data_IF_359562969824
#
_entry.id   IF_359562969824
#
_cell.length_a   1.000
_cell.length_b   1.000
_cell.length_c   1.000
_cell.angle_alpha   90.00
_cell.angle_beta   90.00
_cell.angle_gamma   90.00
#
_symmetry.space_group_name_H-M   'P 1'
#
loop_
_entity.id
_entity.type
_entity.pdbx_description
1 polymer ?
#
# COMPACT_ATOMS: atom_id res chain seq x y z
N UNK A 1 -45.79 17.20 -16.48
CA UNK A 1 -45.65 15.85 -17.00
C UNK A 1 -44.74 15.33 -16.47
N UNK A 2 -43.45 14.90 -16.08
CA UNK A 2 -42.82 13.98 -16.31
C UNK A 2 -43.02 12.46 -17.51
N UNK A 3 -43.12 12.64 -18.63
CA UNK A 3 -43.52 11.72 -19.36
C UNK A 3 -43.39 10.74 -19.52
N UNK A 4 -41.65 10.40 -19.31
CA UNK A 4 -41.14 9.14 -18.95
C UNK A 4 -39.84 8.62 -17.86
N UNK A 5 -40.53 8.53 -16.31
CA UNK A 5 -39.60 8.99 -15.68
C UNK A 5 -38.60 7.54 -15.77
N UNK A 6 -38.35 6.41 -16.92
CA UNK A 6 -37.32 5.41 -16.81
C UNK A 6 -36.81 5.78 -17.72
N UNK A 7 -36.32 7.07 -18.07
CA UNK A 7 -35.46 8.07 -19.57
C UNK A 7 -33.85 7.93 -18.32
N UNK A 8 -34.44 9.30 -17.64
CA UNK A 8 -33.46 9.72 -16.59
C UNK A 8 -33.07 8.62 -15.46
N UNK A 9 -33.72 7.50 -15.33
CA UNK A 9 -33.25 6.24 -13.96
C UNK A 9 -32.21 5.30 -15.25
N UNK A 10 -33.10 4.97 -16.49
CA UNK A 10 -31.53 4.37 -17.21
C UNK A 10 -30.39 5.34 -17.89
N UNK A 11 -30.54 6.30 -18.45
CA UNK A 11 -29.26 7.25 -18.42
C UNK A 11 -28.30 6.86 -17.21
N UNK A 12 -28.70 7.41 -15.58
CA UNK A 12 -28.26 7.58 -14.33
C UNK A 12 -27.34 6.19 -14.36
N UNK A 13 -28.32 4.77 -14.48
CA UNK A 13 -27.87 3.66 -14.57
C UNK A 13 -26.89 3.07 -15.39
N UNK A 14 -26.67 3.89 -16.75
CA UNK A 14 -25.52 3.80 -17.48
C UNK A 14 -24.49 4.34 -16.67
N UNK A 15 -24.20 5.26 -15.99
CA UNK A 15 -23.28 5.86 -15.68
C UNK A 15 -23.15 5.31 -14.11
N UNK A 16 -23.60 4.48 -13.40
CA UNK A 16 -23.21 3.86 -12.50
C UNK A 16 -22.10 2.93 -13.04
N UNK A 17 -23.03 2.04 -14.37
CA UNK A 17 -22.21 0.90 -14.70
C UNK A 17 -20.59 1.35 -15.18
N UNK A 18 -20.44 2.65 -15.57
CA UNK A 18 -19.43 2.78 -16.15
C UNK A 18 -18.48 2.80 -15.25
N UNK A 19 -18.79 3.05 -14.00
CA UNK A 19 -17.71 3.59 -12.66
C UNK A 19 -17.41 2.04 -12.34
N UNK A 20 -18.62 1.16 -11.96
CA UNK A 20 -17.92 -0.62 -11.94
C UNK A 20 -17.82 -0.69 -12.33
N UNK A 21 -17.02 -0.73 -13.89
CA UNK A 21 -16.50 -1.22 -14.70
C UNK A 21 -14.55 -0.83 -14.19
N UNK A 22 -14.85 0.52 -14.15
CA UNK A 22 -13.01 0.79 -14.00
C UNK A 22 -12.86 0.77 -12.87
N UNK A 23 -13.76 0.55 -11.40
CA UNK A 23 -13.55 -0.31 -9.96
C UNK A 23 -12.77 -1.33 -10.15
N UNK A 24 -13.51 -2.27 -11.11
CA UNK A 24 -13.01 -3.76 -11.28
C UNK A 24 -11.82 -3.98 -12.15
N UNK A 25 -11.63 -3.12 -13.37
CA UNK A 25 -10.02 -2.71 -13.74
C UNK A 25 -9.21 -2.65 -12.23
N UNK A 26 -9.36 -1.64 -11.68
CA UNK A 26 -8.35 -1.33 -10.56
C UNK A 26 -8.37 -1.91 -9.76
N UNK A 27 -9.44 -2.49 -9.34
CA UNK A 27 -9.36 -3.98 -8.35
C UNK A 27 -8.40 -4.95 -8.28
N UNK A 28 -8.34 -5.55 -10.01
CA UNK A 28 -7.45 -6.26 -10.79
C UNK A 28 -5.88 -6.26 -10.39
N UNK A 29 -5.49 -5.02 -11.10
CA UNK A 29 -4.46 -4.41 -10.86
C UNK A 29 -3.61 -4.18 -9.02
N UNK A 30 -4.75 -3.97 -8.06
CA UNK A 30 -4.47 -3.80 -6.49
C UNK A 30 -4.07 -5.41 -6.35
N UNK A 31 -4.91 -6.43 -7.07
CA UNK A 31 -4.83 -7.58 -6.02
C UNK A 31 -3.24 -8.50 -6.62
N UNK A 32 -2.69 -7.60 -7.93
CA UNK A 32 -1.12 -8.26 -8.39
C UNK A 32 -0.23 -7.19 -7.35
N UNK A 33 -0.60 -6.32 -6.92
CA UNK A 33 0.39 -5.83 -6.01
C UNK A 33 0.39 -5.89 -4.60
N UNK A 34 -0.54 -6.40 -3.94
CA UNK A 34 -1.13 -6.76 -3.03
C UNK A 34 -0.42 -8.57 -2.88
N UNK A 35 -0.42 -8.94 -3.89
CA UNK A 35 0.89 -10.24 -3.89
C UNK A 35 2.02 -9.91 -3.56
N UNK A 36 2.77 -8.99 -4.65
CA UNK A 36 4.19 -8.67 -4.20
C UNK A 36 4.11 -8.44 -2.74
N UNK A 37 3.17 -7.70 -2.08
CA UNK A 37 3.71 -6.78 -0.90
C UNK A 37 3.40 -8.51 0.23
N UNK A 38 2.73 -9.65 0.16
CA UNK A 38 2.58 -10.68 1.05
C UNK A 38 3.88 -10.83 1.88
N UNK A 39 3.54 -11.41 3.03
CA UNK A 39 4.55 -11.74 4.28
C UNK A 39 5.38 -12.45 3.08
N UNK A 40 6.54 -12.79 2.69
CA UNK A 40 7.51 -13.54 2.08
C UNK A 40 8.60 -13.50 4.09
N UNK A 41 8.69 -14.66 4.62
CA UNK A 41 10.29 -15.03 5.21
C UNK A 41 11.06 -14.40 4.77
N UNK A 42 11.52 -13.97 3.76
CA UNK A 42 12.74 -13.82 3.20
C UNK A 42 12.54 -12.50 3.32
N UNK A 43 11.36 -11.62 3.22
CA UNK A 43 11.96 -10.08 2.73
C UNK A 43 11.75 -9.72 4.54
N UNK A 44 11.44 -10.52 5.16
CA UNK A 44 11.04 -10.39 7.10
C UNK A 44 12.18 -9.99 7.55
N UNK A 45 13.22 -11.42 6.93
CA UNK A 45 14.89 -10.74 7.30
C UNK A 45 15.41 -9.89 6.68
N UNK A 46 15.42 -9.93 5.26
CA UNK A 46 15.87 -8.53 4.97
C UNK A 46 15.76 -7.31 5.65
N UNK A 47 14.17 -7.39 6.22
CA UNK A 47 13.85 -6.06 6.84
C UNK A 47 14.88 -6.02 8.26
N UNK A 48 15.13 -7.23 8.91
CA UNK A 48 16.17 -7.16 9.81
C UNK A 48 17.52 -6.79 10.00
N UNK A 49 17.86 -7.70 9.07
CA UNK A 49 19.46 -7.19 8.94
C UNK A 49 19.45 -6.16 8.66
N UNK A 50 18.54 -5.06 7.42
CA UNK A 50 18.86 -3.77 7.58
C UNK A 50 18.39 -3.02 8.88
N UNK A 51 17.78 -2.98 9.68
CA UNK A 51 17.55 -2.32 10.96
C UNK A 51 18.86 -2.74 11.88
N UNK A 52 19.45 -4.47 11.82
CA UNK A 52 20.77 -4.39 12.88
C UNK A 52 22.27 -3.83 12.39
N UNK A 53 22.15 -3.54 10.73
CA UNK A 53 23.04 -2.60 10.07
C UNK A 53 22.92 -1.55 10.30
N UNK A 54 22.00 -0.57 10.39
CA UNK A 54 21.48 0.43 10.92
C UNK A 54 22.19 0.67 12.41
N UNK A 55 21.50 -0.17 12.87
CA UNK A 55 21.81 0.27 14.19
C UNK A 55 23.42 0.17 14.67
N UNK A 56 23.95 -0.66 13.81
CA UNK A 56 25.67 -1.14 13.93
C UNK A 56 26.29 0.14 13.48
N UNK A 57 25.83 1.03 12.43
CA UNK A 57 26.04 1.92 11.88
C UNK A 57 25.80 3.25 12.84
N UNK A 58 25.12 3.44 13.23
CA UNK A 58 24.50 4.39 14.22
C UNK A 58 25.52 4.82 15.58
N UNK A 59 26.02 3.10 15.78
CA UNK A 59 26.92 2.74 16.97
C UNK A 59 28.43 3.36 16.50
N UNK A 60 28.72 2.64 15.16
CA UNK A 60 30.39 3.32 14.62
C UNK A 60 30.36 4.92 14.35
N UNK A 61 28.85 5.37 14.26
CA UNK A 61 28.51 7.10 13.68
C UNK A 61 28.05 7.67 14.70
N UNK A 62 27.79 6.99 15.92
CA UNK A 62 27.93 8.39 16.99
C UNK A 62 28.36 9.10 17.50
N UNK A 63 30.01 8.99 17.40
CA UNK A 63 31.06 10.31 17.59
C UNK A 63 30.75 11.34 16.40
N UNK A 64 30.45 11.08 14.99
CA UNK A 64 30.06 11.57 14.19
C UNK A 64 28.79 12.10 14.15
N UNK A 65 27.50 12.04 14.66
CA UNK A 65 26.05 12.60 14.57
C UNK A 65 25.21 11.04 14.06
N UNK A 66 25.29 10.35 14.07
CA UNK A 66 24.85 8.98 13.90
C UNK A 66 24.61 8.96 12.23
N UNK A 67 23.62 8.21 11.68
CA UNK A 67 23.61 7.79 10.24
C UNK A 67 23.08 8.93 9.94
N UNK A 68 21.88 10.06 10.61
CA UNK A 68 21.23 11.15 10.39
C UNK A 68 22.15 12.48 10.37
N UNK A 69 22.98 12.76 11.01
CA UNK A 69 23.73 13.83 10.62
C UNK A 69 24.33 14.30 8.97
N UNK A 70 24.76 11.95 8.79
CA UNK A 70 25.64 12.26 7.40
C UNK A 70 24.62 12.40 6.19
N UNK A 71 23.45 11.54 6.02
CA UNK A 71 22.52 11.34 5.24
C UNK A 71 21.47 12.61 5.00
N UNK A 72 20.94 13.37 6.30
CA UNK A 72 20.26 14.40 6.44
C UNK A 72 18.86 14.19 6.08
N UNK A 73 18.10 14.46 5.31
CA UNK A 73 16.70 14.72 5.61
C UNK A 73 16.22 13.71 5.48
N UNK A 74 16.56 12.29 4.08
CA UNK A 74 16.54 11.29 4.51
C UNK A 74 16.35 9.69 5.24
N UNK A 75 17.32 10.21 6.20
CA UNK A 75 17.76 9.54 7.50
C UNK A 75 16.43 8.26 7.85
N UNK A 76 15.40 9.05 8.60
CA UNK A 76 14.29 8.37 9.21
C UNK A 76 12.86 8.40 7.94
N UNK A 77 13.60 7.18 7.44
CA UNK A 77 12.13 6.80 6.48
C UNK A 77 11.87 5.51 7.54
N UNK A 78 10.75 5.33 8.67
CA UNK A 78 10.21 4.16 8.72
C UNK A 78 9.88 2.94 7.66
N UNK A 79 10.44 1.57 8.17
CA UNK A 79 10.10 0.60 7.08
C UNK A 79 8.84 0.33 7.52
N UNK A 80 7.53 0.51 7.21
CA UNK A 80 6.29 -0.12 7.88
C UNK A 80 6.31 -1.41 7.34
N UNK A 81 5.88 -1.93 8.86
CA UNK A 81 5.12 -3.63 8.59
C UNK A 81 3.55 -3.37 8.20
N UNK A 82 3.52 -3.29 6.67
CA UNK A 82 2.26 -3.46 6.48
C UNK A 82 1.50 -4.22 6.07
N UNK A 83 2.27 -5.48 6.44
CA UNK A 83 1.59 -6.83 6.31
C UNK A 83 0.34 -6.89 6.80
N UNK A 84 -0.07 -6.90 8.31
CA UNK A 84 -1.01 -7.14 9.09
C UNK A 84 -2.37 -5.92 8.42
N UNK A 85 -2.11 -5.09 7.65
CA UNK A 85 -3.02 -3.83 7.25
C UNK A 85 -3.58 -4.68 6.06
N UNK A 86 -2.38 -4.68 4.94
CA UNK A 86 -2.74 -4.72 3.82
C UNK A 86 -3.77 -6.33 3.99
N UNK A 87 -3.13 -7.67 4.19
CA UNK A 87 -4.26 -8.60 4.56
C UNK A 87 -5.40 -8.65 4.60
N UNK A 88 -5.74 -7.82 5.33
CA UNK A 88 -6.72 -7.30 6.83
C UNK A 88 -7.80 -6.91 5.30
N UNK A 89 -7.59 -5.92 4.35
CA UNK A 89 -8.04 -5.73 3.13
C UNK A 89 -8.20 -6.55 2.55
N UNK A 90 -7.19 -7.03 2.10
CA UNK A 90 -7.77 -7.99 0.72
C UNK A 90 -8.54 -8.86 1.68
N UNK A 91 -8.61 -9.89 2.62
CA UNK A 91 -9.65 -10.49 3.05
C UNK A 91 -11.11 -9.87 3.43
N UNK A 92 -10.92 -8.30 3.56
CA UNK A 92 -12.49 -7.74 3.70
C UNK A 92 -12.81 -7.68 1.96
N UNK A 93 -12.16 -7.52 0.92
CA UNK A 93 -12.64 -7.50 -0.28
C UNK A 93 -13.13 -8.44 -0.95
N UNK A 94 -12.92 -10.14 -0.47
CA UNK A 94 -12.98 -11.21 -1.53
C UNK A 94 -14.66 -11.75 -0.09
N UNK A 95 -14.82 -11.03 0.79
CA UNK A 95 -15.84 -11.56 1.33
C UNK A 95 -17.16 -10.36 1.47
#
# INVERSE_FOLDING_TARGET
MTLFPMYGVAYLGHRMNDVFWSLENLTASVLHLAEFVKDDPEKRAMKTMIMQNRMASDFLLAEKGEVCALVGDYCCTIIPDSTDNITQIIVRSWM
#
